data_IF_314497284850
#
_entry.id   IF_314497284850
#
_cell.length_a   1.000
_cell.length_b   1.000
_cell.length_c   1.000
_cell.angle_alpha   90.00
_cell.angle_beta   90.00
_cell.angle_gamma   90.00
#
_symmetry.space_group_name_H-M   'P 1'
#
loop_
_entity.id
_entity.type
_entity.pdbx_description
1 polymer ?
#
# COMPACT_ATOMS: atom_id res chain seq x y z
N UNK A 1 10.83 -5.48 -20.00
CA UNK A 1 10.07 -4.64 -19.83
C UNK A 1 9.98 -5.20 -18.43
N UNK A 2 10.00 -4.63 -17.07
CA UNK A 2 10.32 -5.46 -15.96
C UNK A 2 8.82 -4.94 -15.61
N UNK A 3 8.62 -6.02 -14.13
CA UNK A 3 7.10 -5.74 -13.97
C UNK A 3 7.10 -4.73 -12.77
N UNK A 4 8.27 -4.07 -12.47
CA UNK A 4 8.16 -3.40 -11.69
C UNK A 4 7.10 -2.38 -11.18
N UNK A 5 6.86 -2.65 -9.68
CA UNK A 5 5.71 -1.67 -8.89
C UNK A 5 6.37 -0.53 -8.86
N UNK A 6 5.71 0.56 -9.29
CA UNK A 6 5.51 1.94 -8.88
C UNK A 6 6.79 2.84 -8.37
N UNK A 7 7.70 3.37 -9.09
CA UNK A 7 9.11 3.95 -8.60
C UNK A 7 8.68 5.08 -7.75
N UNK A 8 7.87 5.08 -6.91
CA UNK A 8 7.33 5.89 -5.64
C UNK A 8 6.66 5.43 -4.49
N UNK A 9 8.06 4.97 -3.72
CA UNK A 9 7.70 4.27 -2.27
C UNK A 9 7.64 5.15 -1.62
N UNK A 10 5.97 5.21 -1.16
CA UNK A 10 5.87 6.34 0.54
C UNK A 10 6.05 5.68 1.64
N UNK A 11 6.09 4.62 1.53
CA UNK A 11 6.73 4.14 3.20
C UNK A 11 7.25 2.77 3.60
N UNK A 12 7.91 2.55 4.14
CA UNK A 12 8.73 1.18 4.50
C UNK A 12 8.71 0.13 5.62
N UNK A 13 9.28 -0.41 6.20
CA UNK A 13 8.50 -1.33 7.46
C UNK A 13 9.18 -2.49 7.49
N UNK A 14 10.16 -2.85 8.58
CA UNK A 14 10.77 -4.55 8.68
C UNK A 14 9.68 -4.88 9.70
N UNK A 15 9.39 -6.25 9.95
CA UNK A 15 8.69 -7.09 11.06
C UNK A 15 10.04 -7.50 11.80
N UNK A 16 10.67 -7.15 13.24
CA UNK A 16 11.36 -7.21 13.45
C UNK A 16 11.65 -8.72 13.95
N UNK A 17 10.48 -9.36 14.24
CA UNK A 17 10.31 -10.35 15.01
C UNK A 17 10.28 -11.59 14.05
N UNK A 18 10.34 -11.52 12.57
CA UNK A 18 10.48 -12.29 11.25
C UNK A 18 11.81 -11.85 10.35
N UNK A 19 12.89 -11.23 11.28
CA UNK A 19 13.78 -10.95 10.86
C UNK A 19 15.41 -11.10 11.60
N UNK A 20 15.93 -12.56 10.86
CA UNK A 20 17.54 -12.81 10.75
C UNK A 20 18.49 -11.73 10.28
N UNK A 21 19.70 -11.53 10.38
CA UNK A 21 20.77 -11.01 9.79
C UNK A 21 21.14 -11.85 8.93
N UNK A 22 21.91 -10.71 7.75
CA UNK A 22 22.51 -11.57 6.31
C UNK A 22 23.45 -12.13 6.65
N UNK A 23 23.30 -13.44 6.01
CA UNK A 23 22.61 -14.27 4.97
C UNK A 23 20.91 -14.69 5.39
N UNK A 24 20.11 -13.86 5.55
CA UNK A 24 18.39 -14.78 6.56
C UNK A 24 17.71 -13.91 5.66
N UNK A 25 16.54 -14.54 6.11
CA UNK A 25 15.28 -14.13 5.58
C UNK A 25 14.39 -12.82 6.54
N UNK A 26 13.97 -11.95 6.33
CA UNK A 26 13.64 -11.14 6.59
C UNK A 26 12.16 -10.23 6.24
N UNK A 27 11.29 -10.06 6.57
CA UNK A 27 9.76 -10.06 6.30
C UNK A 27 9.70 -7.65 6.45
N UNK A 28 9.90 -7.69 5.50
CA UNK A 28 9.44 -6.26 5.27
C UNK A 28 8.37 -6.51 4.09
N UNK A 29 7.83 -4.87 4.76
CA UNK A 29 6.46 -4.49 4.17
C UNK A 29 6.61 -2.97 3.58
N UNK A 30 6.26 -2.69 1.83
CA UNK A 30 6.31 -1.18 1.27
C UNK A 30 5.07 -0.45 1.12
N UNK A 31 4.75 0.24 1.36
CA UNK A 31 3.49 1.23 0.62
C UNK A 31 4.07 2.16 -0.53
N UNK A 32 3.31 1.81 -1.21
CA UNK A 32 3.54 2.67 -2.73
C UNK A 32 2.97 3.43 -3.55
N UNK A 33 3.33 4.13 -4.04
CA UNK A 33 2.49 5.73 -4.89
C UNK A 33 3.09 6.89 -3.58
N UNK A 34 2.98 7.97 -4.95
CA UNK A 34 3.88 9.22 -4.47
C UNK A 34 3.37 10.11 -3.67
N UNK A 35 3.30 10.65 -2.54
CA UNK A 35 3.31 11.63 -1.49
C UNK A 35 3.14 13.23 -2.24
N UNK A 36 3.64 13.66 -3.47
CA UNK A 36 3.45 14.83 -4.01
C UNK A 36 2.66 15.25 -4.19
N UNK A 37 1.72 16.77 -3.51
CA UNK A 37 0.94 17.06 -3.74
C UNK A 37 1.45 18.33 -5.30
N UNK A 38 0.39 18.56 -6.26
CA UNK A 38 0.48 19.27 -7.72
C UNK A 38 1.57 18.52 -8.83
N UNK A 39 1.99 17.77 -8.84
CA UNK A 39 2.60 17.51 -10.28
C UNK A 39 1.65 16.91 -11.03
N UNK A 40 1.92 16.83 -12.34
CA UNK A 40 1.09 16.05 -13.66
C UNK A 40 1.72 14.96 -13.86
N UNK A 41 2.47 14.57 -12.99
CA UNK A 41 3.26 12.96 -13.46
C UNK A 41 3.35 12.12 -12.05
N UNK A 42 2.16 12.40 -11.27
CA UNK A 42 1.70 11.40 -10.00
C UNK A 42 1.46 10.28 -10.00
N UNK A 43 2.59 9.33 -10.01
CA UNK A 43 2.34 7.61 -10.02
C UNK A 43 1.19 6.94 -9.02
N UNK A 44 0.54 6.36 -8.88
CA UNK A 44 -0.26 5.37 -8.63
C UNK A 44 0.33 5.14 -7.93
N UNK A 45 -0.65 4.60 -6.48
CA UNK A 45 -0.16 3.43 -5.53
C UNK A 45 -0.77 2.03 -5.62
N UNK A 46 0.43 0.91 -5.97
CA UNK A 46 -0.31 -0.38 -6.25
C UNK A 46 -0.55 -0.96 -4.95
N UNK A 47 -0.88 -0.20 -3.63
CA UNK A 47 -0.88 -0.77 -2.61
C UNK A 47 0.01 -0.70 -1.37
N UNK A 48 0.26 -1.59 -1.06
CA UNK A 48 0.93 -2.63 0.14
C UNK A 48 1.91 -3.54 -0.88
N UNK A 49 2.94 -4.04 -0.55
CA UNK A 49 4.29 -4.94 -1.43
C UNK A 49 4.60 -5.70 0.54
N UNK A 50 5.10 -6.39 -0.14
CA UNK A 50 5.70 -7.45 0.88
C UNK A 50 7.12 -8.35 0.45
N UNK A 51 8.42 -7.60 1.16
CA UNK A 51 9.30 -9.02 0.99
C UNK A 51 9.69 -9.94 2.24
N UNK A 52 9.70 -11.16 1.93
CA UNK A 52 10.28 -11.93 2.81
C UNK A 52 12.10 -12.46 2.78
N UNK A 53 12.84 -11.70 1.97
CA UNK A 53 14.67 -11.72 1.30
C UNK A 53 15.06 -10.21 1.52
N UNK A 54 14.15 -9.40 2.79
CA UNK A 54 15.27 -8.32 3.01
C UNK A 54 15.08 -7.17 2.06
N UNK A 55 13.94 -7.37 1.12
CA UNK A 55 13.81 -6.22 -0.02
C UNK A 55 14.22 -6.41 -1.65
N UNK A 56 14.84 -8.01 -1.33
CA UNK A 56 15.38 -8.26 -2.83
C UNK A 56 14.33 -8.63 -4.18
N UNK A 57 13.33 -9.25 -3.49
CA UNK A 57 11.68 -9.32 -4.27
C UNK A 57 10.50 -9.27 -3.58
N UNK A 58 9.64 -8.47 -4.39
CA UNK A 58 8.98 -8.03 -3.52
C UNK A 58 7.00 -8.19 -4.05
N UNK A 59 6.28 -8.63 -3.55
CA UNK A 59 4.99 -9.24 -4.25
C UNK A 59 3.66 -8.15 -3.17
N UNK A 60 3.19 -8.30 -4.34
CA UNK A 60 1.57 -7.20 -3.67
C UNK A 60 0.61 -8.10 -2.93
N UNK A 61 0.56 -7.46 -1.71
CA UNK A 61 -0.14 -8.71 -0.53
C UNK A 61 -1.86 -8.59 -0.65
N UNK A 62 -2.05 -7.76 -2.15
CA UNK A 62 -3.07 -8.36 -2.55
C UNK A 62 -3.56 -7.56 -3.87
N UNK A 63 -4.60 -8.09 -4.62
CA UNK A 63 -4.21 -8.03 -6.18
C UNK A 63 -5.62 -8.51 -6.81
N UNK A 64 -6.38 -8.35 -6.08
CA UNK A 64 -8.05 -8.59 -6.85
C UNK A 64 -8.77 -7.29 -5.76
N UNK A 65 -9.14 -6.48 -6.09
CA UNK A 65 -10.05 -4.96 -5.71
C UNK A 65 -11.42 -5.96 -5.17
N UNK A 66 -11.72 -5.31 -4.00
CA UNK A 66 -12.58 -5.89 -3.05
C UNK A 66 -12.89 -4.81 -2.02
N UNK A 67 -13.90 -5.38 -1.48
CA UNK A 67 -13.88 -4.79 0.50
C UNK A 67 -12.83 -4.83 0.95
N UNK A 68 -12.17 -5.64 1.05
CA UNK A 68 -10.56 -5.99 1.81
C UNK A 68 -9.71 -5.93 1.42
N UNK A 69 -9.41 -5.72 0.12
CA UNK A 69 -8.56 -5.21 -1.11
C UNK A 69 -8.35 -4.15 -1.63
N UNK A 70 -8.53 -2.73 -0.75
CA UNK A 70 -9.20 -1.51 -0.88
C UNK A 70 -8.32 -0.40 -1.76
N UNK A 71 -6.95 -0.83 -1.65
CA UNK A 71 -6.04 -0.07 -2.08
C UNK A 71 -5.65 -0.25 -3.63
N UNK A 72 -6.48 -1.33 -4.21
CA UNK A 72 -5.87 -1.83 -5.96
C UNK A 72 -7.05 -0.61 -6.68
N UNK A 73 -6.63 0.20 -7.29
CA UNK A 73 -7.57 0.91 -7.97
C UNK A 73 -7.60 0.32 -9.50
N UNK A 74 -8.25 1.34 -10.58
CA UNK A 74 -9.17 1.80 -10.35
C UNK A 74 -10.35 2.09 -9.66
N UNK A 75 -10.62 2.83 -9.16
CA UNK A 75 -11.91 3.04 -8.19
C UNK A 75 -12.75 3.31 -8.85
N UNK A 76 -12.82 3.93 -9.55
CA UNK A 76 -14.07 4.22 -10.54
C UNK A 76 -13.17 4.06 -12.24
N UNK A 77 -14.66 4.24 -12.75
CA UNK A 77 -14.27 5.07 -14.59
C UNK A 77 -14.33 6.45 -14.37
N UNK A 78 -13.78 7.19 -13.73
CA UNK A 78 -14.33 8.59 -13.75
C UNK A 78 -12.55 8.95 -14.34
N UNK A 79 -13.27 9.69 -15.69
CA UNK A 79 -12.21 10.14 -16.11
C UNK A 79 -12.19 11.76 -15.99
N UNK A 80 -11.78 12.51 -14.52
CA UNK A 80 -12.44 13.65 -14.79
C UNK A 80 -11.44 14.31 -15.91
N UNK A 81 -11.71 15.24 -16.85
CA UNK A 81 -11.15 15.58 -18.09
C UNK A 81 -10.59 14.85 -19.05
N UNK A 82 -11.33 13.57 -18.92
CA UNK A 82 -11.27 12.74 -20.19
C UNK A 82 -9.84 11.89 -20.54
N UNK A 83 -8.93 12.11 -20.02
CA UNK A 83 -7.69 11.64 -20.51
C UNK A 83 -6.88 10.91 -19.03
N UNK A 84 -7.53 11.28 -18.03
CA UNK A 84 -7.02 10.49 -16.50
C UNK A 84 -7.92 9.69 -15.84
N UNK A 85 -7.61 8.71 -15.77
CA UNK A 85 -7.92 7.74 -14.94
C UNK A 85 -7.59 7.87 -13.60
N UNK A 86 -8.60 7.93 -12.77
CA UNK A 86 -7.86 8.07 -10.83
C UNK A 86 -7.83 6.34 -10.52
N UNK A 87 -6.02 6.28 -10.46
CA UNK A 87 -5.96 5.08 -9.90
C UNK A 87 -5.98 4.60 -8.59
N UNK A 88 -5.18 3.78 -8.08
CA UNK A 88 -5.04 3.41 -6.99
C UNK A 88 -4.57 4.17 -5.25
N UNK A 89 -4.71 3.86 -4.50
CA UNK A 89 -4.43 4.86 -3.08
C UNK A 89 -3.44 4.92 -3.19
N UNK A 90 -2.65 5.93 -2.37
CA UNK A 90 -1.28 6.11 -2.31
C UNK A 90 -0.47 5.46 -0.61
N UNK A 91 -0.06 4.64 -0.66
CA UNK A 91 0.08 4.31 1.47
C UNK A 91 0.78 5.41 1.89
N UNK A 92 0.63 6.11 2.53
CA UNK A 92 1.67 7.23 3.11
C UNK A 92 2.24 6.84 4.43
N UNK A 93 2.29 5.35 4.89
CA UNK A 93 2.96 4.99 6.13
C UNK A 93 2.09 3.61 6.15
N UNK A 94 3.29 2.83 6.32
CA UNK A 94 3.18 1.68 7.24
C UNK A 94 3.84 1.11 8.18
N UNK A 95 3.07 0.55 8.85
CA UNK A 95 3.82 0.08 10.29
C UNK A 95 3.44 -1.43 10.72
N UNK A 96 4.64 -2.29 11.44
CA UNK A 96 3.78 -3.60 11.24
C UNK A 96 4.22 -3.62 12.91
N UNK A 97 3.30 -4.86 13.49
CA UNK A 97 3.67 -4.99 15.06
C UNK A 97 5.25 -5.56 15.05
N UNK A 98 5.84 -5.13 16.40
CA UNK A 98 7.42 -5.83 16.52
C UNK A 98 7.22 -7.22 16.48
N UNK A 99 6.02 -7.57 17.07
CA UNK A 99 5.73 -9.41 17.79
C UNK A 99 4.70 -10.13 17.40
N UNK A 100 4.34 -9.59 15.96
CA UNK A 100 3.50 -10.21 15.31
C UNK A 100 3.60 -9.67 13.76
N UNK A 101 4.16 -10.57 13.08
CA UNK A 101 4.80 -9.90 11.64
C UNK A 101 3.53 -9.78 10.84
N UNK A 102 2.21 -10.56 10.99
CA UNK A 102 1.23 -10.50 10.17
C UNK A 102 -0.10 -9.21 10.27
N UNK A 103 0.04 -8.37 11.83
CA UNK A 103 -0.25 -7.46 11.91
C UNK A 103 0.06 -6.26 11.37
N UNK A 104 -0.33 -5.74 10.06
CA UNK A 104 0.40 -4.20 9.49
C UNK A 104 -0.97 -3.38 9.51
N UNK A 105 -0.34 -2.24 9.99
CA UNK A 105 -1.27 -0.83 9.58
C UNK A 105 -1.21 -0.34 8.15
N UNK A 106 -1.57 0.01 7.58
CA UNK A 106 -1.17 1.08 6.52
C UNK A 106 -2.49 2.17 6.66
N UNK A 107 -1.84 3.41 6.30
CA UNK A 107 -2.51 4.72 6.33
C UNK A 107 -2.34 4.77 4.17
N UNK A 108 -3.80 4.86 4.02
CA UNK A 108 -4.40 4.82 2.58
C UNK A 108 -4.74 6.60 2.43
N UNK A 109 -4.35 6.74 1.36
CA UNK A 109 -4.87 8.15 0.58
C UNK A 109 -5.53 7.84 -0.60
N UNK A 110 -6.78 8.58 -1.35
CA UNK A 110 -6.73 9.07 -2.69
C UNK A 110 -6.18 10.45 -3.01
N UNK A 111 -6.27 10.86 -4.49
CA UNK A 111 -6.36 12.18 -4.90
C UNK A 111 -7.01 13.15 -4.70
N UNK A 112 -8.40 12.68 -4.45
CA UNK A 112 -9.49 13.67 -5.01
C UNK A 112 -10.72 13.67 -3.81
N UNK A 113 -10.14 13.12 -2.76
CA UNK A 113 -11.45 12.72 -1.61
C UNK A 113 -12.12 11.81 -1.91
N UNK A 114 -12.02 10.35 -2.73
CA UNK A 114 -13.40 9.88 -2.73
C UNK A 114 -14.01 8.93 -2.07
N UNK A 115 -13.84 9.48 -0.46
CA UNK A 115 -14.15 9.06 0.30
C UNK A 115 -13.98 7.46 0.86
N UNK A 116 -14.82 6.65 1.79
CA UNK A 116 -14.68 5.09 2.20
C UNK A 116 -13.19 4.27 2.15
N UNK A 117 -12.26 4.66 0.91
CA UNK A 117 -10.79 4.47 0.74
C UNK A 117 -9.67 5.36 1.31
N UNK A 118 -9.98 5.97 2.32
CA UNK A 118 -9.32 7.18 2.98
C UNK A 118 -9.59 6.59 4.44
N UNK A 119 -7.89 6.30 5.11
CA UNK A 119 -7.96 6.37 6.61
C UNK A 119 -6.92 5.56 7.08
N UNK A 120 -7.38 4.73 8.52
CA UNK A 120 -6.36 3.88 8.54
C UNK A 120 -6.77 2.23 8.63
N UNK A 121 -6.06 1.45 7.95
CA UNK A 121 -6.26 0.00 7.56
C UNK A 121 -5.51 -0.38 8.11
N UNK A 122 -6.02 -1.90 9.17
CA UNK A 122 -5.35 -2.93 9.64
C UNK A 122 -5.39 -4.19 9.36
N UNK A 123 -4.47 -5.14 8.65
CA UNK A 123 -4.39 -6.58 8.12
C UNK A 123 -3.89 -6.93 9.40
N UNK A 124 -4.50 -8.11 9.67
CA UNK A 124 -4.24 -9.67 10.68
C UNK A 124 -3.78 -10.54 9.87
N UNK A 125 -3.94 -10.64 8.76
CA UNK A 125 -3.02 -11.85 7.87
C UNK A 125 -2.20 -11.59 6.68
N UNK A 126 -1.19 -10.44 7.40
CA UNK A 126 -0.04 -10.24 6.30
C UNK A 126 0.02 -9.43 5.51
N UNK A 127 -1.58 -8.88 5.14
CA UNK A 127 -1.97 -7.73 4.45
C UNK A 127 -2.81 -8.53 2.73
N UNK A 128 -3.07 -9.70 3.09
CA UNK A 128 -3.95 -10.43 2.19
C UNK A 128 -5.47 -10.09 2.60
N UNK A 129 -5.89 -9.50 3.82
CA UNK A 129 -7.10 -8.47 3.99
C UNK A 129 -7.23 -7.45 4.99
N UNK A 130 -7.44 -5.95 4.69
CA UNK A 130 -7.29 -4.98 5.08
C UNK A 130 -8.54 -4.29 5.80
N UNK A 131 -8.64 -4.05 7.23
CA UNK A 131 -9.94 -3.33 7.60
C UNK A 131 -10.04 -2.04 7.68
N UNK A 132 -10.96 -1.89 7.55
CA UNK A 132 -10.86 0.11 8.07
C UNK A 132 -11.00 0.48 9.90
N UNK A 133 -9.64 1.05 10.26
CA UNK A 133 -9.45 1.04 11.70
C UNK A 133 -10.16 2.44 12.30
N UNK A 134 -9.84 3.41 10.85
CA UNK A 134 -10.59 4.50 11.63
C UNK A 134 -10.65 5.63 9.88
N UNK A 135 -11.93 5.85 9.83
CA UNK A 135 -12.40 6.46 8.24
C UNK A 135 -11.92 7.92 8.54
N UNK A 136 -11.02 8.70 7.77
CA UNK A 136 -11.18 10.24 7.83
C UNK A 136 -12.26 10.77 6.46
N UNK A 137 -13.42 11.13 7.71
CA UNK A 137 -14.15 12.10 6.95
C UNK A 137 -13.54 13.58 7.34
N UNK A 138 -12.91 14.05 6.00
CA UNK A 138 -12.12 15.51 5.44
C UNK A 138 -13.74 15.98 5.39
#
# INVERSE_FOLDING_TARGET
GDQNASLALGSIAFAPSACSPLPGTCTVYAGTGEQASIGFDIYYGAGVLKSTDHGQAWTQTCTIPSATCPFIGPYDNSTPFGFFTLGGTRISYVAVNPSNPSMVLAAAQTQFGHGATEGVYCSADGGATWNIVSSASG
#
